data_IF_035495460855
#
_entry.id   IF_035495460855
#
_cell.length_a   1.000
_cell.length_b   1.000
_cell.length_c   1.000
_cell.angle_alpha   90.00
_cell.angle_beta   90.00
_cell.angle_gamma   90.00
#
_symmetry.space_group_name_H-M   'P 1'
#
loop_
_entity.id
_entity.type
_entity.pdbx_description
1 polymer ?
#
# COMPACT_ATOMS: atom_id res chain seq x y z
N UNK A 1 16.83 22.31 -68.93
CA UNK A 1 17.29 22.85 -67.15
C UNK A 1 16.17 23.82 -65.79
N UNK A 2 16.19 23.53 -65.15
CA UNK A 2 15.20 23.90 -63.73
C UNK A 2 14.86 22.67 -63.29
N UNK A 3 15.92 22.34 -62.06
CA UNK A 3 14.95 21.46 -60.66
C UNK A 3 14.81 22.82 -59.97
N UNK A 4 13.35 22.72 -59.66
CA UNK A 4 12.39 23.00 -58.41
C UNK A 4 12.58 22.24 -57.27
N UNK A 5 13.09 23.03 -56.11
CA UNK A 5 13.06 22.66 -55.09
C UNK A 5 12.03 21.88 -54.43
N UNK A 6 11.92 20.54 -53.95
CA UNK A 6 11.07 20.40 -53.08
C UNK A 6 11.73 20.28 -51.39
N UNK A 7 11.62 21.46 -51.07
CA UNK A 7 11.69 22.09 -49.50
C UNK A 7 10.79 20.98 -48.61
N UNK A 8 11.31 19.82 -47.97
CA UNK A 8 11.06 19.18 -47.57
C UNK A 8 11.42 19.85 -45.66
N UNK A 9 10.24 20.21 -44.80
CA UNK A 9 10.00 20.34 -43.75
C UNK A 9 9.95 19.26 -42.54
N UNK A 10 11.61 19.24 -42.76
CA UNK A 10 11.84 18.01 -41.42
C UNK A 10 12.13 18.43 -40.06
N UNK A 11 11.19 18.29 -39.46
CA UNK A 11 10.47 18.92 -38.30
C UNK A 11 12.22 18.84 -37.23
N UNK A 12 12.06 20.10 -36.68
CA UNK A 12 13.12 20.17 -35.56
C UNK A 12 13.30 19.45 -34.29
N UNK A 13 11.82 19.03 -33.97
CA UNK A 13 11.60 18.63 -32.63
C UNK A 13 12.41 17.05 -32.43
N UNK A 14 12.51 16.54 -33.79
CA UNK A 14 13.42 15.01 -33.36
C UNK A 14 14.79 15.08 -33.29
N UNK A 15 15.70 16.10 -32.71
CA UNK A 15 16.52 15.74 -33.15
C UNK A 15 17.18 15.54 -31.20
N UNK A 16 16.53 16.42 -30.03
CA UNK A 16 16.62 16.71 -28.90
C UNK A 16 16.52 14.84 -27.75
N UNK A 17 15.63 14.55 -28.71
CA UNK A 17 15.45 12.62 -27.99
C UNK A 17 16.22 12.17 -28.10
N UNK A 18 16.95 12.25 -29.25
CA UNK A 18 18.24 11.42 -29.96
C UNK A 18 19.40 11.67 -29.04
N UNK A 19 19.60 12.99 -28.67
CA UNK A 19 21.00 13.54 -28.44
C UNK A 19 20.98 12.37 -26.62
N UNK A 20 20.17 12.77 -26.13
CA UNK A 20 20.10 12.25 -24.40
C UNK A 20 19.99 10.52 -24.59
N UNK A 21 19.48 10.04 -25.74
CA UNK A 21 19.74 8.49 -25.78
C UNK A 21 20.51 7.94 -26.57
N UNK A 22 21.23 9.23 -27.05
CA UNK A 22 22.89 8.79 -27.31
C UNK A 22 23.94 8.67 -26.47
N UNK A 23 23.74 10.02 -25.29
CA UNK A 23 24.44 10.00 -24.21
C UNK A 23 24.27 9.04 -23.15
N UNK A 24 22.91 8.44 -22.94
CA UNK A 24 22.85 7.14 -21.74
C UNK A 24 23.19 5.56 -23.00
N UNK A 25 23.59 5.55 -24.07
CA UNK A 25 23.77 4.36 -24.85
C UNK A 25 25.51 4.30 -25.03
N UNK A 26 25.95 5.80 -25.02
CA UNK A 26 27.80 5.98 -24.55
C UNK A 26 28.18 5.56 -23.15
N UNK A 27 27.48 5.85 -22.11
CA UNK A 27 27.39 5.88 -20.53
C UNK A 27 27.10 4.71 -20.61
N UNK A 28 26.71 3.60 -21.83
CA UNK A 28 25.98 2.06 -21.09
C UNK A 28 27.35 1.51 -21.82
N UNK A 29 28.65 1.91 -22.37
CA UNK A 29 29.50 0.99 -22.91
C UNK A 29 30.26 1.51 -21.78
N UNK A 30 30.48 2.33 -21.08
CA UNK A 30 31.57 2.67 -19.62
C UNK A 30 31.32 2.11 -18.51
N UNK A 31 31.20 0.50 -17.95
CA UNK A 31 30.92 -0.08 -16.79
C UNK A 31 30.70 0.36 -15.53
N UNK A 32 32.06 1.00 -15.43
CA UNK A 32 31.84 1.82 -14.01
C UNK A 32 31.27 3.29 -14.21
N UNK A 33 31.06 3.80 -15.30
CA UNK A 33 30.23 5.67 -15.02
C UNK A 33 28.75 5.42 -15.34
N UNK A 34 27.93 4.52 -15.43
CA UNK A 34 26.84 4.55 -15.34
C UNK A 34 26.03 4.34 -14.14
N UNK A 35 26.90 4.61 -12.87
CA UNK A 35 26.10 4.39 -11.70
C UNK A 35 26.39 6.18 -11.37
N UNK A 36 27.39 6.91 -11.70
CA UNK A 36 27.35 8.39 -11.79
C UNK A 36 26.55 8.92 -12.66
N UNK A 37 25.99 8.32 -13.49
CA UNK A 37 25.08 9.04 -14.45
C UNK A 37 23.52 8.50 -13.63
N UNK A 38 23.22 7.59 -13.46
CA UNK A 38 22.17 7.36 -12.78
C UNK A 38 21.79 8.24 -11.21
N UNK A 39 22.67 8.03 -10.92
CA UNK A 39 23.00 9.11 -9.55
C UNK A 39 23.11 10.62 -10.06
N UNK A 40 23.38 11.25 -11.08
CA UNK A 40 23.39 12.51 -11.38
C UNK A 40 22.04 13.05 -11.96
N UNK A 41 20.90 11.71 -12.72
CA UNK A 41 19.89 12.50 -13.27
C UNK A 41 18.88 13.32 -12.35
N UNK A 42 18.19 13.23 -10.92
CA UNK A 42 17.64 14.26 -10.29
C UNK A 42 18.14 15.71 -10.53
N UNK A 43 19.72 15.21 -10.14
CA UNK A 43 20.15 16.92 -10.22
C UNK A 43 20.28 17.68 -11.59
N UNK A 44 20.18 16.78 -12.84
CA UNK A 44 19.59 17.30 -14.15
C UNK A 44 18.27 17.82 -14.24
N UNK A 45 17.46 17.03 -13.74
CA UNK A 45 16.42 17.75 -13.58
C UNK A 45 16.21 18.79 -12.85
N UNK A 46 16.89 18.94 -11.70
CA UNK A 46 16.69 19.77 -10.88
C UNK A 46 17.15 21.37 -11.28
N UNK A 47 18.17 21.15 -11.95
CA UNK A 47 18.98 22.18 -13.15
C UNK A 47 18.17 22.88 -14.07
N UNK A 48 17.38 21.47 -14.98
CA UNK A 48 16.72 21.49 -15.81
C UNK A 48 15.66 22.90 -15.75
N UNK A 49 14.37 22.29 -14.29
CA UNK A 49 13.33 23.15 -13.96
C UNK A 49 13.75 24.70 -13.11
N UNK A 50 14.80 24.52 -12.28
CA UNK A 50 15.79 26.05 -12.31
C UNK A 50 15.93 27.12 -13.28
N UNK A 51 16.30 26.72 -14.25
CA UNK A 51 16.86 27.30 -15.44
C UNK A 51 15.72 27.67 -16.60
N UNK A 52 14.89 27.12 -16.21
CA UNK A 52 13.31 27.33 -17.02
C UNK A 52 12.45 28.10 -16.34
N UNK A 53 12.66 28.16 -14.80
CA UNK A 53 11.21 29.13 -14.36
C UNK A 53 12.14 30.24 -13.94
N UNK A 54 13.52 30.46 -14.18
CA UNK A 54 14.09 31.71 -14.82
C UNK A 54 13.94 31.96 -15.94
N UNK A 55 13.80 31.71 -16.63
CA UNK A 55 14.43 32.25 -18.03
C UNK A 55 12.79 32.34 -18.53
N UNK A 56 11.79 31.57 -17.82
CA UNK A 56 10.27 31.67 -18.35
C UNK A 56 9.37 31.65 -17.42
N UNK A 57 8.34 32.92 -16.87
CA UNK A 57 7.78 33.02 -16.24
C UNK A 57 6.57 32.34 -17.35
N UNK A 58 5.82 31.37 -16.99
CA UNK A 58 4.86 31.15 -18.07
C UNK A 58 3.68 31.53 -18.25
N UNK A 59 2.85 32.19 -19.02
CA UNK A 59 1.49 33.40 -18.88
C UNK A 59 0.73 31.96 -18.41
N UNK A 60 0.17 32.97 -17.37
CA UNK A 60 -0.88 32.32 -16.09
C UNK A 60 -2.08 31.10 -16.86
N UNK A 61 -1.95 31.52 -17.85
CA UNK A 61 -2.96 30.85 -19.12
C UNK A 61 -2.31 29.56 -20.36
N UNK A 62 -1.04 29.32 -20.18
CA UNK A 62 -0.58 28.91 -21.11
C UNK A 62 -0.71 26.92 -21.09
N UNK A 63 -1.98 26.65 -21.71
CA UNK A 63 -2.21 25.33 -21.84
C UNK A 63 -1.45 24.36 -22.50
N UNK A 64 -0.45 24.15 -22.69
CA UNK A 64 0.57 23.66 -23.82
C UNK A 64 1.85 22.89 -22.48
N UNK A 65 1.35 21.37 -22.91
CA UNK A 65 2.59 20.26 -22.50
C UNK A 65 4.03 20.93 -21.80
N UNK A 66 4.08 20.23 -20.61
CA UNK A 66 5.13 20.74 -19.44
C UNK A 66 7.02 20.57 -20.14
N UNK A 67 8.02 21.00 -20.61
CA UNK A 67 8.87 20.82 -21.22
C UNK A 67 9.36 20.21 -20.03
N UNK A 68 9.21 20.09 -18.70
CA UNK A 68 9.56 19.56 -17.67
C UNK A 68 9.49 18.32 -17.23
N UNK A 69 8.45 17.99 -17.37
CA UNK A 69 7.61 16.89 -17.60
C UNK A 69 7.98 15.68 -18.50
N UNK A 70 7.95 16.71 -19.93
CA UNK A 70 9.24 15.66 -20.74
C UNK A 70 10.10 15.05 -20.96
N UNK A 71 10.77 16.50 -20.41
CA UNK A 71 12.39 15.77 -19.79
C UNK A 71 12.54 14.81 -18.61
N UNK A 72 12.01 14.85 -17.44
CA UNK A 72 11.61 13.51 -17.05
C UNK A 72 11.39 12.20 -17.76
N UNK A 73 10.34 12.66 -18.36
CA UNK A 73 10.44 11.30 -19.53
C UNK A 73 11.26 10.84 -20.31
N UNK A 74 12.20 11.03 -20.68
CA UNK A 74 13.32 11.31 -21.38
C UNK A 74 14.45 10.50 -20.36
N UNK A 75 14.54 11.07 -19.14
CA UNK A 75 15.46 10.50 -18.12
C UNK A 75 14.78 9.39 -17.27
N UNK A 76 13.87 9.38 -17.40
CA UNK A 76 13.26 7.91 -16.83
C UNK A 76 12.74 6.72 -17.23
N UNK A 77 12.84 6.80 -18.56
CA UNK A 77 12.75 6.05 -19.48
C UNK A 77 13.75 4.81 -19.54
N UNK A 78 15.45 5.45 -19.59
CA UNK A 78 16.30 4.83 -19.28
C UNK A 78 16.75 4.03 -18.11
N UNK A 79 16.20 4.71 -16.74
CA UNK A 79 15.93 3.95 -15.67
C UNK A 79 15.36 2.79 -15.73
N UNK A 80 13.69 2.74 -16.56
CA UNK A 80 12.84 1.98 -16.39
C UNK A 80 13.44 0.34 -17.61
N UNK A 81 13.99 1.01 -18.31
CA UNK A 81 14.68 -0.56 -19.12
C UNK A 81 15.84 -1.06 -18.58
N UNK A 82 16.86 0.05 -17.82
CA UNK A 82 17.53 -1.09 -17.02
C UNK A 82 17.54 -1.25 -16.04
N UNK A 83 16.18 -1.11 -15.00
CA UNK A 83 15.24 -1.83 -14.29
C UNK A 83 14.86 -3.25 -14.71
N UNK A 84 14.11 -2.87 -15.64
CA UNK A 84 14.10 -4.09 -16.20
C UNK A 84 14.92 -5.19 -16.99
N UNK A 85 15.79 -4.69 -17.12
CA UNK A 85 17.29 -5.66 -17.79
C UNK A 85 18.14 -6.59 -16.56
N UNK A 86 17.57 -5.33 -15.17
CA UNK A 86 18.38 -5.79 -14.26
C UNK A 86 16.80 -7.22 -14.06
N UNK A 87 15.82 -6.78 -13.66
CA UNK A 87 14.73 -7.77 -12.92
C UNK A 87 15.03 -9.06 -14.03
N UNK A 88 15.15 -8.72 -15.35
CA UNK A 88 15.44 -10.32 -16.43
C UNK A 88 17.11 -10.85 -16.42
N UNK A 89 17.86 -10.56 -15.41
CA UNK A 89 19.01 -11.25 -15.05
C UNK A 89 18.67 -12.20 -13.79
N UNK A 90 18.34 -12.94 -14.46
CA UNK A 90 18.79 -14.63 -13.51
C UNK A 90 19.87 -15.41 -13.63
N UNK A 91 20.15 -15.83 -12.54
CA UNK A 91 19.21 -16.63 -11.28
C UNK A 91 19.27 -15.57 -10.28
N UNK A 92 19.65 -14.72 -10.47
CA UNK A 92 20.12 -13.27 -8.66
C UNK A 92 20.62 -12.25 -9.64
N UNK A 93 19.99 -11.03 -9.85
CA UNK A 93 20.03 -9.69 -10.17
C UNK A 93 20.80 -8.97 -8.61
N UNK A 94 21.65 -7.98 -9.60
CA UNK A 94 22.45 -7.40 -8.41
C UNK A 94 21.33 -6.37 -7.46
N UNK A 95 21.34 -6.87 -6.35
CA UNK A 95 20.48 -6.12 -5.10
C UNK A 95 20.94 -4.49 -5.01
N UNK A 96 22.13 -4.37 -5.22
CA UNK A 96 22.71 -3.05 -4.64
C UNK A 96 22.03 -2.37 -5.81
N UNK A 97 22.45 -2.51 -7.73
CA UNK A 97 21.90 -2.03 -8.51
C UNK A 97 20.69 -1.41 -8.52
N UNK A 98 19.83 -2.34 -8.33
CA UNK A 98 17.95 -2.08 -8.07
C UNK A 98 17.64 -1.08 -6.74
N UNK A 99 18.16 -0.59 -5.83
CA UNK A 99 18.16 0.36 -5.14
C UNK A 99 18.75 1.44 -5.63
N UNK A 100 19.56 1.70 -6.60
CA UNK A 100 20.70 3.16 -6.30
C UNK A 100 19.38 3.20 -7.91
N UNK A 101 19.08 2.55 -8.61
CA UNK A 101 17.62 2.54 -10.05
C UNK A 101 16.89 3.32 -9.45
N UNK A 102 16.12 2.70 -8.03
CA UNK A 102 14.76 3.25 -7.28
C UNK A 102 14.93 4.02 -6.91
N UNK A 103 16.40 4.41 -6.32
CA UNK A 103 16.36 6.01 -5.80
C UNK A 103 16.61 7.14 -6.51
N UNK A 104 17.25 6.74 -7.58
CA UNK A 104 17.33 8.03 -8.50
C UNK A 104 15.79 7.99 -9.35
N UNK A 105 14.90 7.14 -9.65
CA UNK A 105 13.97 7.23 -10.09
C UNK A 105 12.84 8.04 -9.08
N UNK A 106 13.04 7.95 -7.72
CA UNK A 106 12.40 8.49 -6.48
C UNK A 106 12.94 9.70 -6.41
N UNK A 107 14.30 10.41 -6.56
CA UNK A 107 14.58 11.32 -6.75
C UNK A 107 13.77 12.22 -8.37
N UNK A 108 14.13 11.72 -9.18
CA UNK A 108 13.06 12.38 -10.49
C UNK A 108 11.63 12.41 -10.10
N UNK A 109 11.04 11.96 -9.35
CA UNK A 109 9.67 12.19 -9.12
C UNK A 109 9.90 13.15 -7.57
N UNK A 110 10.62 13.27 -7.28
CA UNK A 110 10.79 14.48 -6.14
C UNK A 110 10.91 15.74 -6.84
N UNK A 111 11.75 15.65 -7.84
CA UNK A 111 12.00 17.17 -8.40
C UNK A 111 10.82 17.41 -9.20
N UNK A 112 9.91 16.29 -9.55
CA UNK A 112 8.45 16.68 -10.67
C UNK A 112 7.28 17.75 -9.25
N UNK A 113 7.87 16.64 -7.82
CA UNK A 113 6.73 17.49 -6.66
C UNK A 113 7.14 18.64 -6.64
N UNK A 114 8.47 18.95 -6.50
CA UNK A 114 9.29 20.30 -5.89
C UNK A 114 9.31 21.14 -6.20
N UNK A 115 9.64 20.60 -7.87
CA UNK A 115 9.30 21.88 -9.26
C UNK A 115 8.03 22.33 -9.47
N UNK A 116 6.70 21.79 -8.93
CA UNK A 116 5.37 21.90 -9.08
C UNK A 116 5.26 21.75 -10.63
N UNK A 117 5.61 20.66 -10.90
CA UNK A 117 5.73 20.40 -12.51
C UNK A 117 4.33 20.50 -13.31
N UNK A 118 3.41 19.95 -12.85
CA UNK A 118 2.13 19.07 -12.97
C UNK A 118 1.18 19.85 -11.42
N UNK A 119 0.05 20.31 -11.87
CA UNK A 119 -0.99 20.86 -10.67
C UNK A 119 -2.62 19.94 -10.99
N UNK A 120 -2.93 18.85 -10.41
CA UNK A 120 -4.19 18.13 -10.84
C UNK A 120 -6.02 18.79 -10.40
N UNK A 121 -5.44 20.41 -10.47
CA UNK A 121 -6.52 21.37 -10.66
C UNK A 121 -7.64 21.92 -11.56
N UNK A 122 -8.31 21.46 -11.92
CA UNK A 122 -9.37 21.46 -12.73
C UNK A 122 -9.56 21.98 -13.76
N UNK A 123 -8.04 22.36 -14.24
CA UNK A 123 -7.86 22.06 -16.08
C UNK A 123 -7.46 20.50 -16.58
N UNK A 124 -8.05 19.85 -16.99
CA UNK A 124 -7.52 18.76 -17.69
C UNK A 124 -7.60 19.16 -18.76
N UNK A 125 -6.96 19.79 -19.38
CA UNK A 125 -6.57 19.99 -20.82
C UNK A 125 -5.42 19.48 -21.60
N UNK A 126 -4.72 19.20 -20.80
CA UNK A 126 -3.38 18.18 -21.58
C UNK A 126 -3.29 16.91 -21.02
N UNK A 127 -3.98 15.97 -21.71
CA UNK A 127 -4.12 15.06 -20.95
C UNK A 127 -2.85 13.21 -20.67
N UNK A 128 -1.77 14.26 -21.91
CA UNK A 128 -0.75 13.40 -22.04
C UNK A 128 -0.27 13.64 -20.42
N UNK A 129 0.00 14.80 -20.06
CA UNK A 129 0.89 14.69 -18.74
C UNK A 129 -0.04 14.01 -17.88
N UNK A 130 -1.37 13.54 -17.69
CA UNK A 130 -1.90 12.94 -16.44
C UNK A 130 -1.45 11.48 -16.77
N UNK A 131 -1.82 11.21 -18.01
CA UNK A 131 -0.96 10.35 -18.79
C UNK A 131 0.17 9.71 -18.51
N UNK A 132 1.16 10.46 -18.11
CA UNK A 132 2.44 10.03 -17.79
C UNK A 132 2.08 9.63 -16.09
N UNK A 133 1.75 10.79 -15.58
CA UNK A 133 1.57 10.66 -14.13
C UNK A 133 0.95 9.22 -13.48
N UNK A 134 0.22 8.96 -14.26
CA UNK A 134 -0.68 7.39 -14.40
C UNK A 134 0.35 6.50 -14.68
N UNK A 135 0.82 6.41 -15.61
CA UNK A 135 2.40 5.77 -16.55
C UNK A 135 3.74 5.20 -14.60
N UNK A 136 3.37 6.67 -14.63
CA UNK A 136 4.69 6.38 -13.24
C UNK A 136 4.00 5.25 -12.01
N UNK A 137 2.73 5.96 -11.80
CA UNK A 137 2.15 5.03 -10.51
C UNK A 137 1.80 3.62 -10.60
N UNK A 138 1.17 3.64 -12.13
CA UNK A 138 1.21 1.89 -13.01
C UNK A 138 2.53 1.14 -12.74
N UNK A 139 3.90 1.79 -13.57
CA UNK A 139 5.09 1.23 -13.45
C UNK A 139 5.36 0.70 -12.09
N UNK A 140 5.27 1.80 -11.08
CA UNK A 140 5.86 1.40 -10.02
C UNK A 140 4.92 0.07 -8.84
N UNK A 141 3.40 -0.24 -9.11
CA UNK A 141 2.88 -1.03 -9.06
C UNK A 141 3.44 -2.29 -9.54
N UNK A 142 3.77 -2.00 -10.68
CA UNK A 142 4.49 -3.50 -11.46
C UNK A 142 5.81 -3.80 -11.38
N UNK A 143 6.85 -2.98 -11.02
CA UNK A 143 7.48 -3.13 -9.96
C UNK A 143 7.62 -3.46 -8.81
N UNK A 144 6.86 -3.47 -8.30
CA UNK A 144 5.94 -3.49 -6.83
C UNK A 144 6.11 -5.63 -7.12
N UNK A 145 5.56 -5.25 -8.08
CA UNK A 145 4.93 -7.05 -7.90
C UNK A 145 6.22 -7.67 -8.60
N UNK A 146 7.18 -7.61 -9.30
CA UNK A 146 8.41 -7.97 -9.50
C UNK A 146 9.03 -8.19 -8.57
N UNK A 147 9.08 -7.34 -7.21
CA UNK A 147 9.80 -7.17 -6.26
C UNK A 147 10.19 -7.50 -4.90
N UNK A 148 10.95 -8.73 -4.23
CA UNK A 148 10.66 -8.97 -2.61
C UNK A 148 10.32 -8.06 -2.24
N UNK A 149 9.71 -8.06 -0.97
CA UNK A 149 9.30 -7.21 0.02
C UNK A 149 10.23 -6.03 0.50
N UNK A 150 11.21 -6.71 0.67
CA UNK A 150 12.39 -5.55 0.85
C UNK A 150 13.11 -4.40 -0.17
N UNK A 151 12.55 -4.07 -1.04
CA UNK A 151 12.58 -3.04 -2.13
C UNK A 151 11.03 -2.13 -2.02
N UNK A 152 9.98 -2.31 -1.72
CA UNK A 152 9.00 -1.95 -1.13
C UNK A 152 8.70 -0.54 -0.62
N UNK A 153 9.60 -0.57 0.32
CA UNK A 153 10.15 0.71 0.73
C UNK A 153 10.30 2.14 0.11
N UNK A 154 10.84 2.26 -0.94
CA UNK A 154 11.49 3.70 -1.88
C UNK A 154 10.16 3.39 -2.85
N UNK A 155 9.38 2.17 -3.31
CA UNK A 155 7.92 2.07 -3.97
C UNK A 155 7.00 2.93 -3.19
N UNK A 156 6.63 2.67 -2.40
CA UNK A 156 5.81 3.58 -1.03
C UNK A 156 6.16 5.26 -1.01
N UNK A 157 7.50 5.31 -0.82
CA UNK A 157 7.89 6.17 -0.82
C UNK A 157 7.52 7.14 -2.32
N UNK A 158 7.75 6.52 -3.39
CA UNK A 158 7.58 7.21 -4.81
C UNK A 158 5.64 7.45 -5.01
N UNK A 159 5.56 6.25 -4.07
CA UNK A 159 3.88 6.32 -4.41
C UNK A 159 3.47 7.96 -3.38
N UNK A 160 3.63 7.88 -2.38
CA UNK A 160 3.60 9.03 -1.38
C UNK A 160 4.03 10.51 -1.85
N UNK A 161 4.99 10.19 -2.76
CA UNK A 161 5.22 11.38 -3.35
C UNK A 161 4.27 11.55 -4.63
N UNK A 162 4.03 10.37 -5.81
CA UNK A 162 2.52 10.83 -5.93
C UNK A 162 1.12 11.22 -6.04
N UNK A 163 1.04 10.84 -4.11
CA UNK A 163 0.21 11.78 -3.48
C UNK A 163 -0.61 12.79 -3.26
N UNK A 164 1.38 13.49 -3.57
CA UNK A 164 1.37 14.85 -3.15
C UNK A 164 1.30 15.52 -4.78
N UNK A 165 1.22 15.05 -5.84
CA UNK A 165 1.33 15.46 -7.16
C UNK A 165 -0.27 15.55 -7.86
N UNK A 166 -0.65 14.15 -7.75
CA UNK A 166 -2.04 14.07 -8.00
C UNK A 166 -2.61 12.63 -6.92
N UNK A 167 -3.44 12.75 -6.44
CA UNK A 167 -4.44 12.19 -5.70
C UNK A 167 -5.47 11.37 -5.96
N UNK A 168 -5.70 11.76 -7.22
CA UNK A 168 -6.76 11.20 -7.96
C UNK A 168 -6.20 9.78 -8.46
N UNK A 169 -4.90 9.71 -9.22
CA UNK A 169 -4.21 9.06 -9.99
C UNK A 169 -4.11 7.93 -8.55
N UNK A 170 -3.64 8.01 -7.74
CA UNK A 170 -3.42 7.01 -6.97
C UNK A 170 -4.85 6.23 -6.40
N UNK A 171 -5.84 7.22 -6.15
CA UNK A 171 -6.93 6.42 -5.56
C UNK A 171 -7.83 5.53 -6.73
N UNK A 172 -7.40 6.07 -8.19
CA UNK A 172 -7.73 5.09 -9.03
C UNK A 172 -6.84 3.81 -8.82
N UNK A 173 -5.61 3.68 -8.31
CA UNK A 173 -4.90 2.39 -8.27
C UNK A 173 -4.68 1.77 -6.72
N UNK A 174 -6.01 2.38 -5.60
CA UNK A 174 -5.51 2.30 -4.17
C UNK A 174 -5.75 0.38 -4.40
N UNK A 175 -6.95 -0.31 -5.16
CA UNK A 175 -7.11 -1.84 -4.99
C UNK A 175 -5.85 -2.84 -5.64
N UNK A 176 -4.85 -2.20 -6.10
CA UNK A 176 -3.68 -2.48 -6.15
C UNK A 176 -2.44 -2.19 -5.61
N UNK A 177 -2.61 -1.40 -4.79
CA UNK A 177 -1.67 -0.57 -3.56
C UNK A 177 -1.95 -1.39 -2.05
N UNK A 178 -3.33 -1.40 -1.83
CA UNK A 178 -3.56 -2.11 -0.63
C UNK A 178 -3.08 -3.41 -0.52
N UNK A 179 -3.41 -4.35 -1.20
CA UNK A 179 -2.78 -5.95 -1.21
C UNK A 179 -1.11 -6.03 -0.52
N UNK A 180 -0.63 -4.87 -1.59
CA UNK A 180 1.46 -4.66 -1.20
C UNK A 180 1.52 -3.95 0.46
N UNK A 181 0.12 -3.00 0.93
CA UNK A 181 0.43 -2.67 2.35
C UNK A 181 0.08 -3.50 3.23
N UNK A 182 -1.06 -4.66 3.00
CA UNK A 182 -1.40 -5.39 3.98
C UNK A 182 -0.62 -6.64 3.88
N UNK A 183 0.12 -7.49 2.77
CA UNK A 183 0.97 -8.26 3.07
C UNK A 183 2.05 -8.25 4.32
N UNK A 184 1.92 -9.18 5.23
CA UNK A 184 3.35 -9.64 6.20
C UNK A 184 4.32 -9.19 5.92
N UNK A 185 5.05 -9.16 4.67
CA UNK A 185 6.46 -9.10 5.09
C UNK A 185 7.17 -7.61 5.21
N UNK A 186 7.46 -7.66 6.67
CA UNK A 186 8.41 -6.32 6.98
C UNK A 186 8.00 -5.42 6.88
N UNK A 187 6.79 -4.64 7.64
CA UNK A 187 6.24 -3.48 7.48
C UNK A 187 7.21 -2.08 7.65
N UNK A 188 7.62 -1.94 6.66
CA UNK A 188 8.77 -0.80 6.13
C UNK A 188 8.49 0.65 7.22
N UNK A 189 8.96 1.64 7.21
CA UNK A 189 8.77 3.08 7.59
C UNK A 189 7.84 3.42 6.40
N UNK A 190 8.25 3.14 5.16
CA UNK A 190 7.39 4.26 4.38
C UNK A 190 5.62 3.53 4.10
N UNK A 191 5.24 2.48 4.65
CA UNK A 191 3.84 2.19 4.46
C UNK A 191 3.48 2.60 5.58
N UNK A 192 3.54 2.92 6.45
CA UNK A 192 2.60 4.09 7.63
C UNK A 192 2.47 5.37 7.07
N UNK A 193 3.81 6.15 6.37
CA UNK A 193 3.65 7.28 6.14
C UNK A 193 2.99 6.98 4.79
N UNK A 194 2.94 6.35 3.33
CA UNK A 194 2.01 6.11 2.71
C UNK A 194 0.34 6.36 3.08
N UNK A 195 0.19 5.52 3.85
CA UNK A 195 -1.37 5.38 4.82
C UNK A 195 -1.80 6.54 5.64
N UNK A 196 -0.29 7.20 5.77
CA UNK A 196 -1.06 8.48 6.73
C UNK A 196 -1.31 9.57 5.72
N UNK A 197 -0.85 9.96 4.85
CA UNK A 197 -0.67 11.11 3.52
C UNK A 197 -1.88 10.48 3.04
N UNK A 198 -2.56 8.97 2.82
CA UNK A 198 -4.03 8.91 2.38
C UNK A 198 -4.73 9.14 2.90
N UNK A 199 -4.76 8.93 4.52
CA UNK A 199 -5.69 9.39 5.23
C UNK A 199 -5.68 10.80 5.01
N UNK A 200 -4.82 12.05 5.67
CA UNK A 200 -4.73 13.25 5.26
C UNK A 200 -5.78 13.81 3.71
N UNK A 201 -5.39 12.94 2.98
CA UNK A 201 -5.94 13.94 1.74
C UNK A 201 -7.18 13.05 1.22
N UNK A 202 -7.78 11.99 1.73
CA UNK A 202 -9.31 11.71 1.65
C UNK A 202 -9.92 12.43 2.62
N UNK A 203 -8.98 12.62 3.79
CA UNK A 203 -9.58 13.64 4.74
C UNK A 203 -10.15 15.59 4.41
N UNK A 204 -9.12 15.53 3.45
CA UNK A 204 -9.08 16.70 3.46
C UNK A 204 -10.26 16.87 1.57
N UNK A 205 -10.29 15.69 0.84
CA UNK A 205 -11.19 16.00 -0.07
C UNK A 205 -12.61 15.31 0.21
N UNK A 206 -12.94 14.70 1.27
CA UNK A 206 -14.11 14.56 2.17
C UNK A 206 -15.23 13.50 1.54
N UNK A 207 -13.48 12.64 1.54
CA UNK A 207 -13.95 11.12 0.61
C UNK A 207 -13.32 10.18 1.73
N UNK A 208 -13.38 10.39 3.13
CA UNK A 208 -12.59 9.44 3.85
C UNK A 208 -13.50 8.05 4.17
N UNK A 209 -14.97 7.99 3.97
CA UNK A 209 -15.56 7.19 3.99
C UNK A 209 -15.80 6.11 2.88
N UNK A 210 -15.17 6.98 1.87
CA UNK A 210 -15.02 5.66 0.58
C UNK A 210 -13.61 5.04 1.14
N UNK A 211 -12.28 5.86 1.25
CA UNK A 211 -11.41 4.95 1.23
C UNK A 211 -11.22 4.18 2.72
N UNK A 212 -12.01 4.49 3.75
CA UNK A 212 -12.22 3.28 4.77
C UNK A 212 -13.15 2.29 4.22
N UNK A 213 -13.78 2.19 3.46
CA UNK A 213 -14.64 1.47 2.51
C UNK A 213 -13.71 0.03 1.52
N UNK A 214 -12.95 1.05 0.60
CA UNK A 214 -12.01 0.32 0.76
C UNK A 214 -10.55 -0.52 1.44
N UNK A 215 -10.25 -0.05 2.56
CA UNK A 215 -9.55 -0.30 3.50
C UNK A 215 -9.80 -1.87 3.76
N UNK A 216 -11.20 -1.85 4.06
CA UNK A 216 -12.15 -3.06 4.89
C UNK A 216 -12.27 -3.96 3.89
N UNK A 217 -12.72 -3.90 2.93
CA UNK A 217 -12.78 -4.81 2.04
C UNK A 217 -11.11 -5.34 1.24
N UNK A 218 -10.11 -4.31 1.50
CA UNK A 218 -8.82 -5.28 1.13
C UNK A 218 -8.79 -5.82 2.30
N UNK A 219 -8.83 -5.73 3.84
CA UNK A 219 -8.57 -6.39 4.78
C UNK A 219 -9.37 -7.73 5.01
N UNK A 220 -10.66 -7.87 4.55
CA UNK A 220 -11.20 -9.09 4.63
C UNK A 220 -10.65 -10.36 3.93
N UNK A 221 -9.59 -10.27 2.61
CA UNK A 221 -8.93 -11.15 2.13
C UNK A 221 -7.18 -11.22 3.08
N UNK A 222 -7.16 -10.77 3.91
CA UNK A 222 -5.95 -11.11 4.34
C UNK A 222 -5.79 -11.27 5.91
N UNK A 223 -4.98 -12.26 6.19
CA UNK A 223 -5.26 -12.56 7.31
C UNK A 223 -4.44 -11.17 8.60
N UNK A 224 -5.20 -10.72 9.40
CA UNK A 224 -4.35 -9.80 10.07
C UNK A 224 -5.02 -8.81 9.93
N UNK A 225 -3.75 -7.33 10.38
CA UNK A 225 -4.10 -5.98 10.31
C UNK A 225 -2.83 -5.33 9.15
N UNK A 226 -2.41 -5.96 8.52
CA UNK A 226 -1.23 -5.71 7.97
C UNK A 226 -0.62 -4.09 8.72
N UNK A 227 0.05 -3.59 7.40
CA UNK A 227 0.30 -1.93 8.33
C UNK A 227 -0.13 -1.54 9.68
N UNK A 228 -1.43 -1.58 9.88
CA UNK A 228 -2.31 -1.35 11.00
C UNK A 228 -2.11 -2.00 11.97
N UNK A 229 -1.56 -2.91 11.82
CA UNK A 229 -1.38 -3.81 13.48
C UNK A 229 -0.10 -3.21 14.37
N UNK A 230 0.37 -2.19 13.80
CA UNK A 230 1.43 -1.16 14.70
C UNK A 230 0.85 -0.11 15.82
N UNK A 231 -0.43 0.27 15.42
CA UNK A 231 -1.13 1.46 16.16
C UNK A 231 -0.81 3.19 15.41
N UNK A 232 0.33 3.18 15.02
CA UNK A 232 0.67 4.22 14.16
C UNK A 232 -0.74 4.75 13.24
N UNK A 233 -0.63 4.09 12.13
CA UNK A 233 -1.87 4.23 11.18
C UNK A 233 -3.06 4.62 11.68
N UNK A 234 -4.02 4.05 13.54
CA UNK A 234 -4.74 3.89 13.41
C UNK A 234 -4.86 5.35 14.19
N UNK A 235 -3.74 5.62 15.07
CA UNK A 235 -3.61 6.98 15.34
C UNK A 235 -3.70 8.12 15.07
N UNK A 236 -3.01 8.05 13.29
CA UNK A 236 -3.56 8.93 12.39
C UNK A 236 -4.90 9.00 12.05
N UNK A 237 -5.74 7.49 11.55
CA UNK A 237 -7.26 7.82 11.47
C UNK A 237 -7.94 8.93 12.53
N UNK A 238 -7.25 8.37 13.85
CA UNK A 238 -8.35 8.96 15.21
C UNK A 238 -7.79 10.58 15.05
N UNK A 239 -6.92 11.10 14.63
CA UNK A 239 -6.35 12.31 14.45
C UNK A 239 -7.09 13.07 13.30
N UNK A 240 -6.92 11.99 12.20
CA UNK A 240 -8.30 13.07 10.94
C UNK A 240 -9.89 12.43 11.77
N UNK A 241 -10.01 11.44 12.28
CA UNK A 241 -11.70 11.84 13.02
C UNK A 241 -11.88 13.02 13.49
N UNK A 242 -11.20 13.67 14.49
CA UNK A 242 -11.09 14.45 15.49
C UNK A 242 -11.02 15.92 14.61
N UNK A 243 -10.86 16.00 13.11
CA UNK A 243 -10.92 17.19 12.58
C UNK A 243 -11.91 17.16 11.26
N UNK A 244 -12.81 15.80 11.21
CA UNK A 244 -13.83 15.70 10.06
C UNK A 244 -14.75 16.58 10.50
N UNK A 245 -15.85 17.22 9.32
CA UNK A 245 -16.88 18.02 9.42
C UNK A 245 -18.09 16.53 10.00
N UNK A 246 -19.12 17.11 10.46
CA UNK A 246 -20.01 16.47 11.03
C UNK A 246 -20.20 15.32 9.93
N UNK A 247 -20.98 15.74 8.95
CA UNK A 247 -21.65 14.99 8.10
C UNK A 247 -20.51 14.12 7.57
N UNK A 248 -19.58 13.94 7.49
CA UNK A 248 -18.42 13.06 7.07
C UNK A 248 -17.96 12.06 8.00
N UNK A 249 -18.02 12.88 9.39
CA UNK A 249 -18.19 11.83 10.54
C UNK A 249 -19.16 10.36 10.34
N UNK A 250 -20.60 10.74 10.64
CA UNK A 250 -21.30 10.23 10.10
C UNK A 250 -21.32 9.42 9.08
N UNK A 251 -20.99 9.43 8.08
CA UNK A 251 -20.31 8.45 6.96
C UNK A 251 -19.46 7.40 7.10
N UNK A 252 -18.39 8.04 7.71
CA UNK A 252 -17.48 7.08 8.16
C UNK A 252 -17.69 5.85 9.39
N UNK A 253 -18.87 6.28 10.47
CA UNK A 253 -19.24 5.22 11.24
C UNK A 253 -20.47 4.80 10.85
N UNK A 254 -20.89 5.00 9.67
CA UNK A 254 -21.56 4.10 8.79
C UNK A 254 -21.22 2.99 8.49
N UNK A 255 -20.07 3.56 7.69
CA UNK A 255 -19.18 2.40 6.86
C UNK A 255 -18.54 1.40 7.87
N UNK A 256 -18.41 1.78 8.90
CA UNK A 256 -17.68 0.83 10.54
C UNK A 256 -18.76 0.11 10.72
N UNK A 257 -20.41 0.75 10.85
CA UNK A 257 -20.90 -0.34 11.50
C UNK A 257 -22.00 -1.20 10.24
N UNK A 258 -21.73 -0.57 9.25
CA UNK A 258 -22.57 -1.43 8.03
C UNK A 258 -21.53 -2.78 7.67
N UNK A 259 -20.22 -2.96 7.89
CA UNK A 259 -19.28 -3.94 8.03
C UNK A 259 -19.12 -5.15 9.17
N UNK A 260 -19.52 -4.19 10.12
CA UNK A 260 -19.88 -5.15 11.51
C UNK A 260 -21.04 -5.86 11.31
N UNK A 261 -21.97 -5.16 10.56
CA UNK A 261 -23.27 -6.19 10.82
C UNK A 261 -23.61 -7.00 9.80
N UNK A 262 -22.72 -6.57 8.26
CA UNK A 262 -22.62 -7.49 7.36
C UNK A 262 -22.88 -8.94 7.83
N UNK A 263 -23.40 -10.00 7.33
CA UNK A 263 -23.68 -11.46 7.90
C UNK A 263 -22.63 -11.99 6.91
N UNK A 264 -22.27 -13.14 7.44
CA UNK A 264 -21.49 -13.94 6.34
C UNK A 264 -21.96 -14.54 4.93
N UNK A 265 -23.03 -13.67 4.70
CA UNK A 265 -23.91 -14.69 4.13
C UNK A 265 -24.55 -13.96 2.71
N UNK A 266 -24.02 -13.43 2.23
CA UNK A 266 -23.84 -12.63 0.80
C UNK A 266 -22.36 -12.69 -0.34
N UNK A 267 -21.97 -13.77 -0.70
CA UNK A 267 -20.96 -14.04 -1.17
C UNK A 267 -21.25 -14.91 -2.61
N UNK A 268 -22.86 -14.91 -2.70
CA UNK A 268 -22.78 -15.40 -3.99
C UNK A 268 -23.19 -14.56 -5.69
N UNK A 269 -22.86 -14.62 -6.43
CA UNK A 269 -23.13 -13.78 -7.86
C UNK A 269 -23.94 -12.57 -7.81
N UNK A 270 -22.73 -11.68 -8.69
CA UNK A 270 -23.01 -9.75 -8.83
C UNK A 270 -22.65 -9.47 -9.61
N UNK A 271 -22.07 -10.13 -11.06
CA UNK A 271 -21.37 -9.26 -11.60
C UNK A 271 -19.42 -9.09 -12.01
N UNK A 272 -19.15 -9.39 -12.86
CA UNK A 272 -17.61 -9.55 -12.72
C UNK A 272 -16.62 -11.08 -13.64
N UNK A 273 -16.55 -10.80 -15.22
CA UNK A 273 -15.98 -11.58 -16.12
C UNK A 273 -14.83 -11.99 -15.09
N UNK A 274 -13.90 -13.32 -15.66
CA UNK A 274 -12.56 -13.44 -16.07
C UNK A 274 -12.30 -14.68 -14.53
N UNK A 275 -12.90 -15.96 -15.55
CA UNK A 275 -12.25 -17.29 -15.43
C UNK A 275 -11.08 -16.77 -14.72
N UNK A 276 -11.41 -17.99 -13.47
CA UNK A 276 -10.15 -19.18 -12.98
C UNK A 276 -10.78 -20.27 -12.17
N UNK A 277 -10.25 -21.12 -13.46
CA UNK A 277 -10.42 -22.82 -12.64
C UNK A 277 -11.54 -23.51 -11.73
N UNK A 278 -12.18 -24.09 -12.16
CA UNK A 278 -13.01 -25.10 -11.56
C UNK A 278 -12.33 -26.20 -10.88
N UNK A 279 -12.74 -26.00 -9.39
CA UNK A 279 -11.74 -27.52 -8.31
C UNK A 279 -13.20 -27.87 -8.10
N UNK A 280 -12.82 -29.34 -8.15
CA UNK A 280 -14.60 -30.07 -7.85
C UNK A 280 -14.79 -30.10 -6.63
N UNK A 281 -15.95 -30.23 -6.59
CA UNK A 281 -16.79 -30.45 -5.08
C UNK A 281 -16.84 -32.09 -5.06
N UNK A 282 -16.60 -32.73 -3.57
CA UNK A 282 -16.53 -33.60 -3.03
C UNK A 282 -16.84 -33.51 -1.58
N UNK A 283 -17.92 -34.32 -1.41
CA UNK A 283 -19.29 -34.14 -0.18
C UNK A 283 -18.47 -34.76 1.44
N UNK A 284 -18.90 -34.26 2.20
CA UNK A 284 -19.23 -35.14 3.42
C UNK A 284 -18.05 -35.33 4.45
N UNK A 285 -18.27 -34.36 5.50
CA UNK A 285 -17.97 -34.53 6.57
C UNK A 285 -18.33 -34.05 7.54
N UNK A 286 -19.69 -34.76 8.26
CA UNK A 286 -20.09 -33.82 9.57
C UNK A 286 -19.35 -33.19 10.80
N UNK A 287 -19.49 -31.88 11.03
CA UNK A 287 -19.87 -31.90 12.76
C UNK A 287 -20.14 -30.29 13.28
N UNK A 288 -21.45 -30.04 13.49
CA UNK A 288 -21.71 -28.87 14.25
C UNK A 288 -21.06 -28.06 14.55
N UNK A 289 -20.45 -27.19 13.33
CA UNK A 289 -20.29 -25.92 14.11
C UNK A 289 -21.63 -24.88 13.89
N UNK A 290 -21.05 -24.47 15.41
CA UNK A 290 -21.97 -23.13 15.49
C UNK A 290 -21.31 -21.92 14.93
N UNK A 291 -22.35 -21.59 13.96
CA UNK A 291 -22.76 -20.70 12.79
C UNK A 291 -22.75 -19.35 13.83
N UNK A 292 -21.45 -18.40 14.03
CA UNK A 292 -21.77 -17.48 14.62
C UNK A 292 -21.88 -16.60 14.04
N UNK A 293 -23.18 -15.75 14.39
CA UNK A 293 -24.25 -15.02 13.11
C UNK A 293 -23.14 -14.07 12.68
N UNK A 294 -22.04 -13.54 12.91
CA UNK A 294 -21.12 -12.57 12.40
C UNK A 294 -19.92 -13.22 11.95
N UNK A 295 -18.88 -12.59 11.04
CA UNK A 295 -17.44 -13.24 10.49
C UNK A 295 -16.68 -12.26 11.35
N UNK A 296 -16.19 -13.63 12.38
CA UNK A 296 -15.58 -12.62 13.12
C UNK A 296 -14.38 -12.19 12.84
N UNK A 297 -13.73 -12.54 11.25
CA UNK A 297 -12.48 -12.34 11.16
C UNK A 297 -12.62 -10.87 10.43
N UNK A 298 -13.68 -10.41 9.64
CA UNK A 298 -14.19 -8.92 9.45
C UNK A 298 -13.92 -7.82 10.65
N UNK A 299 -14.64 -8.75 12.03
CA UNK A 299 -15.14 -7.90 12.95
C UNK A 299 -13.45 -7.57 13.48
N UNK A 300 -13.11 -8.47 14.17
CA UNK A 300 -11.49 -8.34 14.62
C UNK A 300 -10.96 -7.09 13.43
N UNK A 301 -10.49 -7.18 12.22
CA UNK A 301 -10.36 -5.62 11.56
C UNK A 301 -11.09 -4.74 11.75
N UNK A 302 -12.40 -4.67 11.65
CA UNK A 302 -12.96 -3.28 11.71
C UNK A 302 -13.00 -2.06 12.99
N UNK A 303 -13.58 -3.55 14.26
CA UNK A 303 -13.51 -3.04 15.79
C UNK A 303 -12.24 -2.01 16.02
N UNK A 304 -11.20 -2.12 15.51
CA UNK A 304 -10.16 -1.26 15.98
C UNK A 304 -10.22 0.55 15.40
N UNK A 305 -10.74 -0.20 14.15
CA UNK A 305 -11.12 1.54 14.25
C UNK A 305 -12.42 2.05 14.02
N UNK A 306 -13.52 1.61 14.81
CA UNK A 306 -14.24 1.66 15.33
C UNK A 306 -14.09 2.14 16.44
N UNK A 307 -13.66 1.65 17.63
CA UNK A 307 -13.32 1.88 18.71
C UNK A 307 -12.42 3.56 18.59
N UNK A 308 -11.33 3.67 17.69
CA UNK A 308 -10.64 4.37 17.69
C UNK A 308 -11.43 5.79 16.66
N UNK A 309 -12.33 5.70 16.10
CA UNK A 309 -13.47 6.93 15.81
C UNK A 309 -14.36 7.28 16.66
N UNK A 310 -14.83 6.17 18.09
CA UNK A 310 -15.99 6.64 18.87
C UNK A 310 -15.02 7.16 20.01
N UNK A 311 -13.53 7.21 20.09
CA UNK A 311 -12.77 7.68 21.08
C UNK A 311 -12.36 8.95 20.68
N UNK A 312 -12.62 9.44 19.46
CA UNK A 312 -12.12 10.50 19.11
C UNK A 312 -12.86 11.32 17.97
N UNK A 313 -14.25 11.24 17.85
CA UNK A 313 -15.49 11.59 17.20
C UNK A 313 -15.93 12.83 17.72
N UNK A 314 -16.17 14.17 17.37
CA UNK A 314 -16.70 14.98 17.67
C UNK A 314 -18.32 15.23 17.22
N UNK A 315 -19.65 14.43 17.88
CA UNK A 315 -20.71 14.15 17.74
C UNK A 315 -21.17 15.99 17.76
N UNK A 316 -22.10 16.56 16.95
CA UNK A 316 -23.14 17.63 17.39
C UNK A 316 -24.21 17.91 18.14
N UNK A 317 -25.08 18.08 18.27
CA UNK A 317 -26.51 17.99 18.57
C UNK A 317 -27.48 17.44 17.54
N UNK A 318 -26.74 18.50 16.60
CA UNK A 318 -27.71 17.82 14.72
C UNK A 318 -27.69 16.35 14.39
N UNK A 319 -26.96 15.90 15.19
CA UNK A 319 -26.15 14.65 14.58
C UNK A 319 -26.53 13.29 15.32
N UNK A 320 -26.72 14.13 17.18
CA UNK A 320 -27.11 13.12 17.81
C UNK A 320 -28.24 11.70 17.41
N UNK A 321 -28.99 12.29 17.16
CA UNK A 321 -30.19 11.50 16.30
C UNK A 321 -29.61 10.50 15.58
N UNK A 322 -29.07 10.53 14.31
CA UNK A 322 -28.30 9.63 13.81
C UNK A 322 -27.55 8.75 14.63
N UNK A 323 -26.29 9.56 14.94
CA UNK A 323 -25.39 9.04 15.74
C UNK A 323 -25.96 7.77 17.06
N UNK A 324 -26.70 8.67 17.78
CA UNK A 324 -27.53 7.38 18.49
C UNK A 324 -28.71 6.05 17.49
N UNK A 325 -29.09 6.58 16.57
CA UNK A 325 -29.61 5.49 15.57
C UNK A 325 -28.58 4.44 14.76
N UNK A 326 -27.48 4.71 14.90
CA UNK A 326 -26.38 3.86 14.34
C UNK A 326 -25.76 3.20 15.79
N UNK A 327 -25.88 3.34 16.86
CA UNK A 327 -24.87 3.03 18.08
C UNK A 327 -25.93 2.44 18.81
N UNK A 328 -27.25 2.46 18.64
CA UNK A 328 -28.37 1.70 19.37
C UNK A 328 -28.57 0.40 17.90
N UNK A 329 -28.72 0.76 16.64
CA UNK A 329 -28.26 -0.49 15.75
C UNK A 329 -27.17 -1.68 15.98
N UNK A 330 -26.03 -1.34 16.61
CA UNK A 330 -24.96 -1.68 16.75
C UNK A 330 -24.87 -2.47 18.49
N UNK A 331 -25.79 -1.99 18.95
CA UNK A 331 -26.28 -2.42 20.70
C UNK A 331 -26.97 -3.45 19.95
N UNK A 332 -28.24 -2.98 19.47
CA UNK A 332 -28.99 -4.58 19.33
C UNK A 332 -29.09 -5.73 18.91
N UNK A 333 -27.85 -5.57 17.39
CA UNK A 333 -28.32 -6.13 16.16
C UNK A 333 -26.53 -7.07 16.62
N UNK A 334 -25.43 -6.54 17.22
CA UNK A 334 -24.28 -6.83 17.50
C UNK A 334 -23.55 -7.03 18.88
N UNK A 335 -23.84 -6.13 19.61
CA UNK A 335 -23.33 -5.92 21.17
C UNK A 335 -23.88 -7.35 22.12
N UNK A 336 -25.49 -7.06 21.62
CA UNK A 336 -26.40 -7.73 22.60
C UNK A 336 -26.48 -9.14 22.31
N UNK A 337 -26.66 -9.63 21.24
CA UNK A 337 -26.54 -10.68 20.62
C UNK A 337 -25.01 -11.71 20.97
N UNK A 338 -24.00 -11.07 20.94
CA UNK A 338 -22.70 -11.57 21.12
C UNK A 338 -22.54 -11.63 23.02
N UNK A 339 -23.16 -10.86 23.47
CA UNK A 339 -23.36 -11.39 25.33
C UNK A 339 -24.52 -12.00 25.76
N UNK A 340 -25.51 -12.05 24.76
CA UNK A 340 -26.47 -13.26 24.84
C UNK A 340 -26.44 -14.82 24.38
N UNK A 341 -25.30 -14.86 23.16
CA UNK A 341 -24.96 -15.74 22.51
C UNK A 341 -24.34 -16.95 23.61
N UNK A 342 -24.68 -17.97 24.37
CA UNK A 342 -24.30 -19.19 24.91
C UNK A 342 -22.93 -19.39 24.94
N UNK A 343 -21.79 -19.00 25.37
CA UNK A 343 -20.55 -19.35 25.40
C UNK A 343 -20.35 -20.68 25.68
N UNK A 344 -20.03 -21.46 24.71
CA UNK A 344 -19.65 -22.78 24.68
C UNK A 344 -19.27 -23.25 25.93
N UNK A 345 -19.61 -24.15 26.99
CA UNK A 345 -19.22 -24.58 28.34
C UNK A 345 -17.37 -24.87 27.86
N UNK A 346 -17.07 -24.04 28.78
CA UNK A 346 -14.98 -24.48 28.70
C UNK A 346 -14.61 -25.94 28.52
N UNK A 347 -14.29 -26.81 27.68
CA UNK A 347 -13.37 -27.52 27.89
C UNK A 347 -12.52 -27.77 29.32
N UNK A 348 -13.86 -28.38 29.84
CA UNK A 348 -12.70 -28.88 31.41
C UNK A 348 -11.62 -29.52 30.95
N UNK A 349 -10.33 -29.38 31.11
CA UNK A 349 -9.48 -30.07 30.80
C UNK A 349 -9.07 -31.09 31.37
N UNK A 350 -9.25 -32.38 31.44
CA UNK A 350 -9.82 -33.45 31.60
C UNK A 350 -8.46 -33.88 32.97
N UNK A 351 -8.52 -33.24 34.26
CA UNK A 351 -7.70 -33.81 35.59
C UNK A 351 -7.48 -34.96 35.12
N UNK A 352 -6.12 -35.37 34.68
CA UNK A 352 -5.11 -36.37 34.74
C UNK A 352 -5.44 -37.26 36.46
N UNK A 353 -6.68 -38.47 36.32
CA UNK A 353 -6.46 -39.26 37.28
C UNK A 353 -5.64 -39.94 37.87
N UNK A 354 -4.38 -39.75 39.03
CA UNK A 354 -3.95 -40.50 39.33
C UNK A 354 -4.21 -41.77 39.69
N UNK A 355 -3.83 -42.82 38.71
CA UNK A 355 -3.68 -43.92 39.12
C UNK A 355 -2.60 -45.09 39.84
N UNK A 356 -3.04 -45.21 41.39
CA UNK A 356 -2.09 -45.97 42.01
C UNK A 356 -2.71 -47.28 41.63
N UNK A 357 -1.00 -47.76 41.21
CA UNK A 357 -0.77 -49.28 41.63
C UNK A 357 0.26 -49.52 42.28
N UNK A 358 0.17 -50.60 42.72
CA UNK A 358 1.28 -50.13 44.09
C UNK A 358 1.37 -52.10 44.54
N UNK A 359 3.44 -52.40 44.93
CA UNK A 359 3.55 -53.62 44.89
C UNK A 359 3.47 -54.82 43.47
N UNK A 360 4.93 -55.58 43.63
CA UNK A 360 5.84 -55.97 44.14
C UNK A 360 6.20 -57.43 43.20
N UNK A 361 7.37 -57.71 43.79
CA UNK A 361 8.99 -57.34 44.11
C UNK A 361 10.21 -58.46 43.65
N UNK A 362 11.08 -57.90 43.35
CA UNK A 362 12.43 -59.10 43.68
C UNK A 362 13.88 -58.43 43.75
N UNK A 363 14.44 -57.95 44.81
CA UNK A 363 15.67 -58.68 44.68
C UNK A 363 16.79 -58.76 43.25
N UNK A 364 18.17 -58.08 43.52
CA UNK A 364 19.01 -57.66 45.08
C UNK A 364 20.40 -57.34 44.25
N UNK A 365 21.07 -56.82 45.30
CA UNK A 365 22.56 -56.65 44.64
C UNK A 365 23.38 -56.12 43.69
N UNK A 366 24.61 -55.53 43.53
CA UNK A 366 25.60 -55.50 44.63
C UNK A 366 26.46 -53.97 45.03
N UNK A 367 27.04 -53.39 45.69
CA UNK A 367 28.57 -52.19 46.07
C UNK A 367 28.90 -51.84 45.29
N UNK A 368 29.58 -50.46 45.87
CA UNK A 368 30.53 -49.69 45.48
C UNK A 368 30.17 -48.57 44.32
N UNK A 369 30.11 -47.03 44.52
CA UNK A 369 31.20 -46.45 45.56
C UNK A 369 31.74 -44.85 45.52
N UNK A 370 32.37 -44.39 46.10
CA UNK A 370 33.66 -43.45 46.35
C UNK A 370 33.81 -41.92 45.46
N UNK A 371 33.83 -40.92 46.07
CA UNK A 371 34.94 -39.90 45.23
C UNK A 371 33.67 -39.42 44.31
N UNK A 372 33.59 -38.11 43.92
CA UNK A 372 34.72 -37.07 44.71
C UNK A 372 34.79 -35.36 43.89
N UNK A 373 34.62 -34.39 44.68
CA UNK A 373 35.39 -32.76 44.93
C UNK A 373 35.68 -32.42 43.63
N UNK A 374 35.24 -31.53 43.64
CA UNK A 374 36.15 -29.83 42.57
C UNK A 374 36.20 -30.27 41.51
N UNK A 375 36.96 -29.17 40.30
CA UNK A 375 36.74 -27.91 41.02
C UNK A 375 36.59 -26.84 39.69
N UNK A 376 36.12 -25.60 40.15
CA UNK A 376 36.78 -24.46 39.08
C UNK A 376 37.33 -24.10 38.13
N UNK A 377 37.27 -23.02 37.14
CA UNK A 377 37.78 -22.21 36.23
C UNK A 377 37.81 -23.10 34.87
N UNK A 378 38.06 -21.81 33.80
CA UNK A 378 38.21 -20.58 33.51
C UNK A 378 37.13 -19.79 32.66
#
# INVERSE_FOLDING_TARGET
MIEGDKKVNSSKEGKGENYLRGLFRECEDCSGEKEYVLTSLPFLLQCYISARSRLHRPPPNASTFSPEFTFYSQLASPLSNHLTSLLSSEPKFDSKKVVKVLESWKGLVEELKRGNVYRGTRDARDGRVREGVERVCLQALDTASKLSGKYHSTIFEILEIMVGIDFTVVEESLDKIFPLLLTRHKSTPAAPSLINSLFETFTKGRTLDIFMSRILGALDGVDGMGVFGGGVCLERFGNCVSTLLPAQGMAVLKVLSDNILSSPSSSSDGDGDLTFTKKRKTSDSDSTAQHHPFNVGTIKKTLPFLQTFLKRARISEAQKASFLSIVSSLFTQFVQPVLTYPQSPAEETPRKKKRKTKDGDRAEVTERGNGGQREELV
#
